data_IF_392193370825
#
_entry.id   IF_392193370825
#
_cell.length_a   1.000
_cell.length_b   1.000
_cell.length_c   1.000
_cell.angle_alpha   90.00
_cell.angle_beta   90.00
_cell.angle_gamma   90.00
#
_symmetry.space_group_name_H-M   'P 1'
#
loop_
_entity.id
_entity.type
_entity.pdbx_description
1 polymer ?
#
# COMPACT_ATOMS: atom_id res chain seq x y z
N UNK A 1 17.07 -1.15 4.61
CA UNK A 1 16.80 -0.26 3.35
C UNK A 1 15.89 -0.22 4.03
N UNK A 2 15.24 1.23 3.86
CA UNK A 2 13.64 2.05 3.94
C UNK A 2 12.59 1.66 2.53
N UNK A 3 11.74 1.08 2.85
CA UNK A 3 10.82 1.03 1.77
C UNK A 3 10.15 1.63 1.28
N UNK A 4 9.24 1.77 -0.09
CA UNK A 4 7.77 2.34 -0.47
C UNK A 4 6.80 1.18 0.12
N UNK A 5 6.29 1.70 1.13
CA UNK A 5 5.15 0.90 1.52
C UNK A 5 3.71 0.95 0.39
N UNK A 6 3.08 -0.04 0.25
CA UNK A 6 2.13 0.20 -0.78
C UNK A 6 0.65 -0.35 0.40
N UNK A 7 0.36 0.43 0.56
CA UNK A 7 -1.20 0.24 1.73
C UNK A 7 -2.40 -0.34 0.33
N UNK A 8 -2.68 -1.60 0.31
CA UNK A 8 -4.00 -2.32 -0.32
C UNK A 8 -5.16 -2.32 0.21
N UNK A 9 -6.23 -1.58 -0.93
CA UNK A 9 -7.29 -1.77 -0.72
C UNK A 9 -8.04 -2.69 -1.57
N UNK A 10 -7.77 -4.10 -2.40
CA UNK A 10 -8.69 -4.34 -2.56
C UNK A 10 -8.12 -4.60 -4.36
N UNK A 11 -7.47 -3.86 -4.86
CA UNK A 11 -7.06 -3.67 -6.14
C UNK A 11 -6.39 -5.35 -6.69
N UNK A 12 -6.76 -5.50 -8.08
CA UNK A 12 -6.28 -6.61 -8.85
C UNK A 12 -4.69 -5.75 -8.85
N UNK A 13 -4.28 -4.89 -9.11
CA UNK A 13 -2.88 -4.24 -9.62
C UNK A 13 -2.22 -4.29 -8.21
N UNK A 14 -2.48 -4.73 -6.74
CA UNK A 14 -1.44 -4.62 -5.73
C UNK A 14 -0.01 -5.37 -5.91
N UNK A 15 -0.16 -6.75 -5.82
CA UNK A 15 1.11 -7.26 -6.75
C UNK A 15 1.78 -6.77 -7.76
N UNK A 16 1.24 -6.27 -8.61
CA UNK A 16 1.97 -5.18 -10.38
C UNK A 16 2.44 -3.79 -9.95
N UNK A 17 1.83 -3.38 -8.46
CA UNK A 17 2.65 -2.02 -8.55
C UNK A 17 3.99 -2.51 -7.34
N UNK A 18 3.57 -3.46 -6.63
CA UNK A 18 4.80 -3.80 -5.96
C UNK A 18 6.22 -4.15 -6.74
N UNK A 19 5.71 -5.07 -8.12
CA UNK A 19 6.36 -5.56 -8.67
C UNK A 19 7.68 -4.37 -9.46
N UNK A 20 6.56 -3.69 -10.26
CA UNK A 20 7.35 -1.81 -10.91
C UNK A 20 8.00 -1.88 -9.64
N UNK A 21 7.81 -1.27 -8.36
CA UNK A 21 8.19 -0.97 -7.21
C UNK A 21 9.98 -1.55 -7.58
N UNK A 22 9.79 -3.00 -7.44
CA UNK A 22 11.15 -3.61 -7.22
C UNK A 22 12.10 -3.47 -8.73
N UNK A 23 11.30 -3.38 -9.76
CA UNK A 23 12.09 -3.14 -11.55
C UNK A 23 12.95 -2.27 -10.88
N UNK A 24 12.31 -1.07 -10.34
CA UNK A 24 12.83 0.22 -10.42
C UNK A 24 13.99 0.24 -9.00
N UNK A 25 14.09 -1.06 -8.77
CA UNK A 25 15.63 -1.22 -8.38
C UNK A 25 15.20 -0.60 -6.51
N UNK A 26 13.98 -0.85 -5.80
CA UNK A 26 13.13 -0.18 -4.89
C UNK A 26 12.71 -1.15 -3.89
N UNK A 27 13.19 -1.30 -2.39
CA UNK A 27 12.17 -2.01 -1.56
C UNK A 27 11.06 -1.64 -1.54
N UNK A 28 10.16 -3.09 -1.81
CA UNK A 28 8.34 -2.38 -1.84
C UNK A 28 8.00 -3.43 -0.88
N UNK A 29 7.14 -2.83 0.53
CA UNK A 29 6.06 -3.44 1.38
C UNK A 29 4.88 -3.18 1.27
N UNK A 30 4.16 -4.73 0.98
CA UNK A 30 2.76 -4.40 1.06
C UNK A 30 1.97 -4.77 2.55
N UNK A 31 1.25 -3.90 2.98
CA UNK A 31 0.25 -3.60 4.33
C UNK A 31 -1.03 -3.74 3.87
N UNK A 32 -1.88 -3.81 4.52
CA UNK A 32 -3.24 -3.45 4.48
C UNK A 32 -3.66 -2.33 4.65
N UNK A 33 -4.91 -1.51 3.74
CA UNK A 33 -5.14 0.09 4.13
C UNK A 33 -5.26 0.31 5.40
N UNK A 34 -6.07 -0.30 6.51
CA UNK A 34 -6.47 -0.60 7.53
C UNK A 34 -5.42 -0.40 8.43
N UNK A 35 -4.09 -0.62 7.70
CA UNK A 35 -2.92 -0.71 9.10
C UNK A 35 -2.64 0.70 9.65
N UNK A 36 -2.24 0.32 11.30
CA UNK A 36 -2.38 1.54 11.87
C UNK A 36 -1.29 2.66 11.69
N UNK A 37 -1.22 3.74 11.54
CA UNK A 37 -0.02 4.54 10.94
C UNK A 37 1.04 4.38 12.45
N UNK A 38 1.12 4.58 13.13
CA UNK A 38 2.45 3.75 14.00
C UNK A 38 3.25 2.62 13.50
N UNK A 39 2.27 1.24 13.31
CA UNK A 39 3.07 0.45 12.87
C UNK A 39 3.52 0.75 11.22
N UNK A 40 3.16 1.21 10.56
CA UNK A 40 3.48 1.85 9.05
C UNK A 40 4.58 2.65 9.08
N UNK A 41 5.12 3.72 10.29
CA UNK A 41 5.89 4.72 10.37
C UNK A 41 7.56 4.16 11.00
N UNK A 42 6.94 2.45 11.84
CA UNK A 42 8.27 1.60 12.03
C UNK A 42 9.30 1.33 11.46
N UNK A 43 8.31 1.46 10.00
CA UNK A 43 9.22 0.66 8.79
C UNK A 43 10.30 1.85 8.56
N UNK A 44 10.13 3.17 8.53
CA UNK A 44 10.52 3.65 7.77
C UNK A 44 10.37 3.85 6.68
N UNK A 45 9.52 4.17 6.23
CA UNK A 45 9.56 4.78 4.52
C UNK A 45 9.87 5.66 3.67
N UNK A 46 10.34 5.52 2.86
CA UNK A 46 10.60 6.47 1.90
C UNK A 46 9.13 6.68 0.71
N UNK A 47 8.48 6.85 1.11
CA UNK A 47 7.18 6.69 0.03
C UNK A 47 6.21 6.24 0.71
N UNK A 48 4.75 6.45 0.41
CA UNK A 48 3.76 5.53 0.47
C UNK A 48 3.05 5.48 -1.14
N UNK A 49 2.55 4.66 -1.00
CA UNK A 49 1.78 4.11 -2.59
C UNK A 49 0.27 3.89 -2.00
N UNK A 50 -0.86 4.78 -1.76
CA UNK A 50 -2.37 4.03 -1.46
C UNK A 50 -2.87 3.18 -2.70
N UNK A 51 -3.05 1.91 -3.02
CA UNK A 51 -3.66 1.41 -4.25
C UNK A 51 -5.10 1.71 -4.01
N UNK A 52 -5.80 1.49 -5.53
CA UNK A 52 -7.57 1.41 -5.69
C UNK A 52 -8.45 0.28 -4.99
N UNK A 53 -9.01 0.27 -4.86
CA UNK A 53 -9.91 -1.05 -4.52
C UNK A 53 -11.23 -1.15 -5.38
N UNK A 54 -11.72 -2.00 -5.25
CA UNK A 54 -13.17 -1.74 -6.05
C UNK A 54 -14.13 -1.37 -5.85
N UNK A 55 -14.34 -1.01 -4.02
CA UNK A 55 -15.35 -0.42 -3.35
C UNK A 55 -14.97 1.30 -3.76
N UNK A 56 -16.50 1.66 -4.23
CA UNK A 56 -16.54 3.36 -3.74
C UNK A 56 -16.30 3.65 -2.30
N UNK A 57 -15.45 5.20 -2.26
CA UNK A 57 -15.03 5.41 -1.04
C UNK A 57 -16.38 6.08 -0.48
N UNK A 58 -16.96 6.20 -1.12
CA UNK A 58 -18.96 6.10 -0.28
C UNK A 58 -19.91 5.28 0.15
N UNK A 59 -19.27 3.90 -0.46
CA UNK A 59 -20.03 2.93 -0.03
C UNK A 59 -20.13 2.61 1.05
N UNK A 60 -21.09 2.00 2.51
CA UNK A 60 -21.29 1.17 3.67
C UNK A 60 -20.03 0.16 3.16
N UNK A 61 -19.41 0.37 4.49
CA UNK A 61 -17.54 -0.69 4.31
C UNK A 61 -16.80 -0.75 3.54
N UNK A 62 -16.63 0.47 2.77
CA UNK A 62 -15.34 0.58 2.27
C UNK A 62 -14.51 0.85 3.50
N UNK A 63 -13.19 0.72 3.31
CA UNK A 63 -12.02 0.43 4.16
C UNK A 63 -11.96 2.33 4.57
N UNK A 64 -12.10 2.33 5.79
CA UNK A 64 -11.69 4.09 5.91
C UNK A 64 -10.01 3.73 6.81
#
# INVERSE_FOLDING_TARGET
>A
MRPVVILTYGSQYDRLIARRVRELGAYSLLLPGTTPVEEILKHHPVGLILSGGPASVFEPGAPR
#
